data_IF_023276267552
#
_entry.id   IF_023276267552
#
_cell.length_a   1.000
_cell.length_b   1.000
_cell.length_c   1.000
_cell.angle_alpha   90.00
_cell.angle_beta   90.00
_cell.angle_gamma   90.00
#
_symmetry.space_group_name_H-M   'P 1'
#
loop_
_entity.id
_entity.type
_entity.pdbx_description
1 polymer ?
#
# COMPACT_ATOMS: atom_id res chain seq x y z
N UNK A 1 -0.24 -16.96 -1.99
CA UNK A 1 -1.33 -17.20 -0.71
C UNK A 1 -1.77 -15.59 -0.57
N UNK A 2 -3.41 -15.70 -0.91
CA UNK A 2 -3.94 -14.15 -0.58
C UNK A 2 -4.16 -13.51 1.16
N UNK A 3 -4.41 -12.42 1.29
CA UNK A 3 -3.80 -12.15 3.03
C UNK A 3 -5.03 -11.30 2.72
N UNK A 4 -6.10 -11.48 3.91
CA UNK A 4 -6.99 -10.52 4.37
C UNK A 4 -6.26 -9.42 5.22
N UNK A 5 -6.79 -8.02 4.89
CA UNK A 5 -6.08 -7.03 5.60
C UNK A 5 -7.36 -5.98 5.72
N UNK A 6 -7.84 -5.24 6.81
CA UNK A 6 -8.25 -4.25 7.52
C UNK A 6 -9.41 -3.58 6.60
N UNK A 7 -10.66 -3.10 6.66
CA UNK A 7 -11.75 -2.76 5.44
C UNK A 7 -12.06 -3.69 4.41
N UNK A 8 -11.67 -5.39 4.91
CA UNK A 8 -11.96 -6.29 3.84
C UNK A 8 -11.42 -6.25 2.84
N UNK A 9 -10.47 -5.96 2.63
CA UNK A 9 -9.28 -5.67 1.38
C UNK A 9 -8.62 -7.51 1.83
N UNK A 10 -8.10 -7.63 0.49
CA UNK A 10 -7.27 -9.04 -0.37
C UNK A 10 -6.28 -8.34 -1.03
N UNK A 11 -5.19 -8.18 0.04
CA UNK A 11 -3.61 -8.77 -1.01
C UNK A 11 -3.66 -10.08 -1.48
N UNK A 12 -3.61 -10.04 -2.56
CA UNK A 12 -3.79 -11.58 -3.88
C UNK A 12 -2.45 -11.72 -3.92
N UNK A 13 -1.40 -11.04 -4.58
CA UNK A 13 0.03 -10.90 -4.81
C UNK A 13 0.66 -9.82 -4.65
N UNK A 14 1.97 -10.12 -3.60
CA UNK A 14 2.98 -9.16 -4.04
C UNK A 14 4.43 -9.81 -4.92
N UNK A 15 4.56 -9.59 -5.98
CA UNK A 15 5.64 -9.66 -6.59
C UNK A 15 6.79 -8.74 -6.96
N UNK A 16 7.82 -8.83 -6.63
CA UNK A 16 9.34 -8.38 -6.92
C UNK A 16 9.92 -8.75 -8.96
N UNK A 17 10.15 -7.60 -9.10
CA UNK A 17 10.49 -7.54 -10.69
C UNK A 17 12.02 -7.14 -10.88
N UNK A 18 12.57 -7.63 -11.74
CA UNK A 18 13.85 -6.65 -12.22
C UNK A 18 13.90 -5.99 -13.18
N UNK A 19 11.99 -6.01 -14.15
CA UNK A 19 12.15 -5.21 -15.30
C UNK A 19 11.25 -3.85 -15.12
N UNK A 20 11.71 -3.23 -16.04
CA UNK A 20 11.80 -1.78 -15.37
C UNK A 20 9.32 -1.19 -15.61
N UNK A 21 9.61 -0.83 -14.26
CA UNK A 21 7.61 -0.70 -13.91
C UNK A 21 7.53 0.96 -14.41
N UNK A 22 6.73 1.25 -15.15
CA UNK A 22 6.01 2.49 -15.67
C UNK A 22 4.94 2.64 -14.78
N UNK A 23 5.22 4.18 -14.69
CA UNK A 23 3.88 4.99 -14.33
C UNK A 23 2.62 5.26 -15.84
N UNK A 24 1.76 6.14 -15.60
CA UNK A 24 0.64 6.14 -16.95
C UNK A 24 1.41 7.22 -17.54
N UNK A 25 2.75 8.17 -17.60
CA UNK A 25 3.36 8.52 -17.91
C UNK A 25 4.59 7.96 -18.63
N UNK A 26 4.62 6.96 -18.61
CA UNK A 26 5.98 6.51 -19.05
C UNK A 26 7.27 6.79 -18.35
N UNK A 27 7.15 7.05 -17.11
CA UNK A 27 8.32 7.37 -16.14
C UNK A 27 8.32 5.85 -15.40
N UNK A 28 9.82 6.06 -14.62
CA UNK A 28 9.91 4.65 -14.23
C UNK A 28 9.14 5.25 -12.71
N UNK A 29 8.86 3.71 -12.49
CA UNK A 29 8.11 3.75 -11.16
C UNK A 29 9.17 2.46 -10.18
N UNK A 30 8.84 2.87 -8.61
CA UNK A 30 9.20 1.69 -8.04
C UNK A 30 8.33 0.89 -7.39
N UNK A 31 6.91 0.61 -7.50
CA UNK A 31 5.80 -0.49 -7.81
C UNK A 31 4.49 0.04 -8.67
N UNK A 32 3.72 -0.84 -9.00
CA UNK A 32 2.67 -0.86 -9.16
C UNK A 32 1.40 -0.96 -8.40
N UNK A 33 0.36 -1.03 -8.53
CA UNK A 33 -0.64 -1.27 -8.04
C UNK A 33 -1.82 -1.27 -8.78
N UNK A 34 -2.34 -2.73 -8.85
CA UNK A 34 -3.84 -3.40 -9.54
C UNK A 34 -4.96 -3.26 -8.55
N UNK A 35 -5.90 -2.51 -8.50
CA UNK A 35 -6.80 -2.81 -7.52
C UNK A 35 -8.52 -3.00 -8.64
N UNK A 36 -8.96 -4.20 -8.23
CA UNK A 36 -10.44 -4.88 -8.91
C UNK A 36 -11.07 -5.58 -7.78
N UNK A 37 -11.95 -4.29 -7.59
CA UNK A 37 -12.92 -4.49 -6.42
C UNK A 37 -12.15 -4.40 -4.89
N UNK A 38 -12.33 -4.95 -3.78
CA UNK A 38 -11.17 -4.65 -3.05
C UNK A 38 -10.10 -6.05 -2.65
N UNK A 39 -9.47 -6.54 -4.37
CA UNK A 39 -8.63 -6.99 -4.07
C UNK A 39 -7.16 -6.29 -4.73
N UNK A 40 -5.85 -6.06 -4.37
CA UNK A 40 -4.90 -5.57 -4.50
C UNK A 40 -3.63 -6.63 -5.22
N UNK A 41 -3.22 -6.05 -6.39
CA UNK A 41 -2.20 -6.80 -6.45
C UNK A 41 -1.01 -5.91 -6.89
N UNK A 42 0.27 -6.37 -6.19
CA UNK A 42 1.24 -5.43 -6.20
C UNK A 42 1.99 -6.40 -7.33
N UNK A 43 2.96 -5.00 -8.27
CA UNK A 43 4.60 -5.60 -8.61
C UNK A 43 5.50 -4.55 -8.17
N UNK A 44 6.67 -4.83 -7.62
CA UNK A 44 7.56 -4.08 -6.61
C UNK A 44 8.77 -4.24 -7.41
N UNK A 45 9.54 -3.08 -7.55
CA UNK A 45 10.57 -3.28 -8.31
C UNK A 45 11.86 -4.36 -7.08
N UNK A 46 12.35 -5.04 -7.54
CA UNK A 46 13.54 -5.91 -6.20
C UNK A 46 14.61 -4.88 -6.37
N UNK A 47 15.55 -5.55 -5.76
CA UNK A 47 16.50 -4.80 -5.07
C UNK A 47 16.92 -3.63 -3.95
N UNK A 48 15.24 -2.99 -3.82
CA UNK A 48 15.16 -1.89 -2.45
C UNK A 48 15.91 -2.41 -1.29
N UNK A 49 16.44 -1.58 -0.58
CA UNK A 49 16.40 -2.23 1.05
C UNK A 49 15.09 -2.36 1.81
N UNK A 50 15.26 -3.10 2.73
CA UNK A 50 13.91 -3.82 3.53
C UNK A 50 12.88 -2.64 3.96
N UNK A 51 13.97 -1.36 4.35
CA UNK A 51 13.19 -0.11 4.61
C UNK A 51 12.30 0.79 3.89
N UNK A 52 12.67 0.64 2.29
CA UNK A 52 12.19 1.32 0.78
C UNK A 52 11.15 0.39 0.48
N UNK A 53 11.44 -1.36 0.50
CA UNK A 53 10.89 -1.58 0.33
C UNK A 53 9.25 -2.23 1.24
N UNK A 54 9.50 -1.97 2.59
CA UNK A 54 8.53 -1.66 3.35
C UNK A 54 7.61 -0.13 3.38
N UNK A 55 7.90 0.97 3.57
CA UNK A 55 7.48 2.37 2.89
C UNK A 55 6.76 1.93 1.85
N UNK A 56 7.53 1.40 0.36
CA UNK A 56 6.40 1.38 -0.77
C UNK A 56 4.78 0.29 -0.06
N UNK A 57 5.49 -0.38 0.53
CA UNK A 57 4.04 -1.67 0.72
C UNK A 57 3.22 -0.52 1.90
N UNK A 58 3.53 0.04 2.89
CA UNK A 58 3.04 1.03 3.49
C UNK A 58 1.74 1.86 2.07
N UNK A 59 2.71 2.48 1.68
CA UNK A 59 2.20 3.51 0.37
C UNK A 59 1.27 2.80 -0.31
N UNK A 60 1.45 2.15 -0.85
CA UNK A 60 0.55 1.22 -2.00
C UNK A 60 -0.45 0.86 -1.16
N UNK A 61 -0.35 0.16 -0.27
CA UNK A 61 -1.77 -0.45 0.26
C UNK A 61 -2.50 0.32 0.62
N UNK A 62 -1.95 1.42 1.35
CA UNK A 62 -2.65 2.74 1.97
C UNK A 62 -3.71 3.31 0.78
N UNK A 63 -2.89 3.81 -0.13
CA UNK A 63 -3.28 4.30 -1.51
C UNK A 63 -4.26 3.46 -2.12
N UNK A 64 -4.11 2.38 -2.16
CA UNK A 64 -4.84 1.32 -2.88
C UNK A 64 -6.86 1.29 -2.08
N UNK A 65 -6.03 1.20 -0.65
CA UNK A 65 -7.17 1.08 0.18
C UNK A 65 -8.41 2.06 0.05
N UNK A 66 -7.96 3.68 0.00
CA UNK A 66 -8.36 4.45 -0.48
C UNK A 66 -9.11 4.48 -2.07
N UNK A 67 -8.31 4.06 -2.70
CA UNK A 67 -9.29 4.37 -4.11
C UNK A 67 -10.56 2.98 -4.21
N UNK A 68 -10.18 1.97 -3.44
CA UNK A 68 -10.70 0.88 -3.88
C UNK A 68 -12.70 1.11 -2.90
N UNK A 69 -12.60 2.18 -2.51
CA UNK A 69 -13.61 2.37 -1.43
C UNK A 69 -14.26 4.09 -1.85
N UNK A 70 -15.58 3.91 -2.08
CA UNK A 70 -16.71 4.99 -2.17
C UNK A 70 -16.86 6.25 -1.27
N UNK A 71 -16.72 5.46 0.00
CA UNK A 71 -16.51 6.51 1.09
C UNK A 71 -15.90 5.87 2.01
N UNK A 72 -13.91 7.08 1.41
CA UNK A 72 -12.76 6.44 2.26
C UNK A 72 -12.48 7.17 4.01
N UNK A 73 -11.75 6.98 4.47
CA UNK A 73 -12.23 7.12 5.51
C UNK A 73 -11.71 8.84 6.20
N UNK A 74 -11.90 9.44 6.57
CA UNK A 74 -11.75 11.23 6.51
C UNK A 74 -10.54 11.54 6.76
N UNK A 75 -9.22 10.57 7.79
CA UNK A 75 -7.90 10.77 8.18
C UNK A 75 -7.40 10.57 6.74
N UNK A 76 -7.76 10.21 5.58
CA UNK A 76 -6.76 9.84 3.80
C UNK A 76 -7.70 10.73 3.05
N UNK A 77 -9.12 11.25 2.83
CA UNK A 77 -9.35 11.41 2.02
C UNK A 77 -8.77 12.57 0.90
N UNK A 78 -8.00 13.31 1.94
CA UNK A 78 -7.58 14.74 1.35
C UNK A 78 -6.64 14.19 1.37
N UNK A 79 -5.77 13.23 1.01
CA UNK A 79 -4.52 12.79 0.79
C UNK A 79 -4.12 12.73 -0.83
N UNK A 80 -3.19 13.37 -0.91
CA UNK A 80 -2.14 13.64 -2.42
C UNK A 80 -1.00 12.18 -1.94
N UNK A 81 -0.69 12.21 -3.24
CA UNK A 81 1.32 11.56 -3.20
C UNK A 81 1.94 11.38 -1.94
N UNK A 82 2.07 13.02 -1.57
CA UNK A 82 2.60 13.44 -0.36
C UNK A 82 2.50 12.89 1.08
N UNK A 83 0.92 13.15 0.70
CA UNK A 83 0.46 12.55 2.02
C UNK A 83 0.55 11.22 2.67
N UNK A 84 0.27 10.12 1.45
CA UNK A 84 0.32 8.90 1.64
C UNK A 84 1.97 8.15 1.76
N UNK A 85 2.67 9.16 1.00
CA UNK A 85 4.43 9.01 1.31
C UNK A 85 5.08 9.30 3.04
N UNK A 86 4.24 10.73 3.33
CA UNK A 86 4.38 10.49 5.25
C UNK A 86 3.83 9.33 5.42
N UNK A 87 2.17 9.20 5.50
CA UNK A 87 1.64 8.20 6.55
C UNK A 87 3.04 7.20 6.50
N UNK A 88 3.20 6.47 5.07
CA UNK A 88 3.75 5.34 4.80
C UNK A 88 5.34 5.32 5.70
N UNK A 89 5.98 6.20 5.68
CA UNK A 89 7.44 6.59 6.31
C UNK A 89 7.21 6.64 7.75
N UNK A 90 5.96 7.68 8.38
CA UNK A 90 5.50 7.19 9.63
C UNK A 90 5.26 6.11 9.93
N UNK A 91 4.47 4.86 9.41
CA UNK A 91 3.87 3.76 9.92
C UNK A 91 4.95 2.47 10.09
N UNK A 92 5.98 2.85 8.60
CA UNK A 92 7.29 2.41 9.19
C UNK A 92 8.13 2.59 10.09
N UNK A 93 8.31 3.70 10.40
CA UNK A 93 8.99 4.59 11.90
C UNK A 93 8.60 4.33 12.95
N UNK A 94 6.97 4.01 12.90
CA UNK A 94 6.26 3.60 14.63
C UNK A 94 5.96 1.77 14.42
N UNK A 95 6.12 1.09 13.51
CA UNK A 95 6.02 -0.42 13.61
C UNK A 95 7.03 -1.17 12.94
N UNK A 96 7.75 -0.73 12.69
CA UNK A 96 8.68 -1.21 11.48
C UNK A 96 8.48 -1.47 10.10
N UNK A 97 9.18 -2.74 9.42
CA UNK A 97 9.28 -3.23 8.61
C UNK A 97 7.26 -3.72 8.46
N UNK A 98 7.20 -3.71 6.81
CA UNK A 98 6.36 -4.24 6.62
C UNK A 98 5.32 -5.63 6.67
N UNK A 99 4.69 -6.24 7.68
CA UNK A 99 4.15 -7.39 7.48
C UNK A 99 2.74 -7.31 7.57
N UNK A 100 2.36 -8.10 7.72
CA UNK A 100 0.45 -8.75 7.79
C UNK A 100 0.12 -8.03 9.12
N UNK A 101 0.92 -8.03 10.04
CA UNK A 101 0.13 -7.20 11.29
C UNK A 101 0.30 -5.82 11.29
N UNK A 102 1.13 -5.09 11.18
CA UNK A 102 1.89 -4.18 10.62
C UNK A 102 0.95 -3.28 9.41
N UNK A 103 0.62 -3.87 8.23
CA UNK A 103 -0.25 -3.32 7.20
C UNK A 103 -1.60 -3.01 8.20
N UNK A 104 -2.29 -4.42 9.09
CA UNK A 104 -3.40 -3.98 9.42
C UNK A 104 -3.34 -2.73 10.54
N UNK A 105 -2.32 -2.64 11.50
CA UNK A 105 -2.04 -1.70 12.30
C UNK A 105 -2.50 -0.15 11.76
N UNK A 106 -1.74 -0.29 10.37
CA UNK A 106 -1.64 0.98 9.47
C UNK A 106 -3.21 1.62 9.22
N UNK A 107 -4.07 0.08 8.54
CA UNK A 107 -5.36 0.42 8.15
C UNK A 107 -6.15 0.66 8.97
N UNK A 108 -6.20 0.21 10.38
CA UNK A 108 -6.51 0.51 11.62
C UNK A 108 -6.59 2.22 11.83
N UNK A 109 -5.54 2.32 12.01
CA UNK A 109 -5.21 4.07 12.66
C UNK A 109 -5.92 4.99 11.42
N UNK A 110 -5.53 4.63 10.22
CA UNK A 110 -6.23 5.41 9.20
C UNK A 110 -7.56 5.19 9.29
N UNK A 111 -8.75 4.23 10.12
CA UNK A 111 -9.75 4.50 10.37
C UNK A 111 -11.04 3.32 9.19
N UNK A 112 -9.75 2.42 8.80
CA UNK A 112 -9.80 1.31 7.94
C UNK A 112 -10.60 0.02 8.62
N UNK A 113 -11.17 -0.37 9.35
CA UNK A 113 -12.06 -1.26 10.42
C UNK A 113 -13.01 -2.45 9.50
N UNK A 114 -12.42 -3.73 10.32
CA UNK A 114 -13.53 -4.72 10.13
C UNK A 114 -12.25 -5.65 9.05
N UNK A 115 -12.72 -7.26 9.04
CA UNK A 115 -11.53 -7.98 8.00
C UNK A 115 -12.63 -9.01 6.97
#
# INVERSE_FOLDING_TARGET
>A
MAARVHGGFIIRAIELTNARIEDPLGREAIAQTQVVAREFRLLVRSGLSEEEFSVTLYHEILEAACVAVADPPLAVVDFNEAGFERAARTSHARWGNASLMNLNLMLQFHGFRGQ
#
